data_IF_467369889145
#
_entry.id   IF_467369889145
#
_cell.length_a   1.000
_cell.length_b   1.000
_cell.length_c   1.000
_cell.angle_alpha   90.00
_cell.angle_beta   90.00
_cell.angle_gamma   90.00
#
_symmetry.space_group_name_H-M   'P 1'
#
loop_
_entity.id
_entity.type
_entity.pdbx_description
1 polymer ?
#
# COMPACT_ATOMS: atom_id res chain seq x y z
N UNK A 1 -20.27 -25.21 -16.61
CA UNK A 1 -19.67 -24.43 -16.93
C UNK A 1 -18.14 -23.96 -16.98
N UNK A 2 -17.38 -23.87 -17.67
CA UNK A 2 -15.74 -24.17 -18.03
C UNK A 2 -15.56 -23.38 -16.50
N UNK A 3 -14.94 -23.76 -15.73
CA UNK A 3 -14.50 -23.11 -14.49
C UNK A 3 -13.34 -22.91 -15.22
N UNK A 4 -12.80 -21.61 -15.24
CA UNK A 4 -11.59 -21.41 -15.80
C UNK A 4 -9.86 -21.17 -14.91
N UNK A 5 -11.07 -21.11 -13.48
CA UNK A 5 -9.99 -21.17 -12.57
C UNK A 5 -9.24 -22.33 -12.02
N UNK A 6 -9.91 -23.32 -12.36
CA UNK A 6 -9.67 -25.04 -12.15
C UNK A 6 -8.33 -25.17 -13.49
N UNK A 7 -8.56 -24.47 -14.75
CA UNK A 7 -7.62 -24.34 -14.93
C UNK A 7 -6.10 -24.08 -14.88
N UNK A 8 -6.12 -22.90 -13.95
CA UNK A 8 -4.47 -22.69 -13.45
C UNK A 8 -4.10 -23.48 -12.58
N UNK A 9 -2.45 -24.09 -12.89
CA UNK A 9 -2.28 -24.89 -12.01
C UNK A 9 -1.70 -23.70 -10.60
N UNK A 10 -1.63 -24.19 -9.78
CA UNK A 10 -0.88 -23.27 -8.32
C UNK A 10 0.25 -22.68 -8.45
N UNK A 11 1.51 -23.51 -9.20
CA UNK A 11 2.57 -22.88 -10.05
C UNK A 11 2.70 -21.78 -10.70
N UNK A 12 1.65 -21.65 -11.70
CA UNK A 12 1.26 -20.50 -12.61
C UNK A 12 0.81 -18.98 -11.89
N UNK A 13 -0.03 -19.37 -10.88
CA UNK A 13 -0.06 -17.57 -10.14
C UNK A 13 1.42 -17.43 -9.07
N UNK A 14 2.01 -18.26 -8.81
CA UNK A 14 3.60 -17.96 -8.37
C UNK A 14 4.21 -17.05 -9.37
N UNK A 15 3.86 -18.29 -10.49
CA UNK A 15 5.07 -17.74 -11.81
C UNK A 15 4.60 -16.08 -12.33
N UNK A 16 3.57 -15.78 -12.32
CA UNK A 16 2.70 -13.86 -12.32
C UNK A 16 3.21 -13.47 -11.12
N UNK A 17 3.61 -13.68 -10.23
CA UNK A 17 4.00 -12.65 -9.63
C UNK A 17 5.05 -12.41 -9.57
N UNK A 18 6.04 -13.23 -9.84
CA UNK A 18 7.77 -13.36 -10.05
C UNK A 18 8.45 -12.29 -11.45
N UNK A 19 6.87 -12.56 -12.69
CA UNK A 19 7.40 -11.83 -13.75
C UNK A 19 6.80 -10.45 -13.65
N UNK A 20 6.27 -10.05 -12.59
CA UNK A 20 5.73 -8.60 -12.77
C UNK A 20 6.49 -7.36 -12.55
N UNK A 21 6.98 -7.03 -13.51
CA UNK A 21 8.10 -5.82 -13.82
C UNK A 21 7.59 -4.30 -12.85
N UNK A 22 8.06 -4.47 -11.39
CA UNK A 22 7.70 -3.28 -10.38
C UNK A 22 8.84 -2.21 -11.26
N UNK A 23 9.76 -2.31 -11.88
CA UNK A 23 10.36 -1.42 -12.27
C UNK A 23 10.04 -0.18 -13.17
N UNK A 24 9.01 -1.14 -14.27
CA UNK A 24 8.52 -0.25 -15.45
C UNK A 24 7.49 0.46 -14.88
N UNK A 25 6.89 -0.30 -13.98
CA UNK A 25 5.08 0.08 -13.35
C UNK A 25 5.22 1.19 -12.72
N UNK A 26 6.32 1.08 -12.00
CA UNK A 26 6.45 2.42 -10.48
C UNK A 26 7.39 3.28 -11.48
N UNK A 27 7.88 3.40 -12.45
CA UNK A 27 9.24 4.41 -12.91
C UNK A 27 8.65 6.45 -12.75
N UNK A 28 7.32 6.33 -12.68
CA UNK A 28 6.68 7.50 -13.00
C UNK A 28 6.57 7.76 -11.96
N UNK A 29 6.40 7.01 -10.63
CA UNK A 29 5.55 7.21 -9.40
C UNK A 29 7.01 7.69 -8.16
N UNK A 30 6.00 9.44 -7.92
CA UNK A 30 7.33 9.96 -7.18
C UNK A 30 7.06 9.62 -5.53
N UNK A 31 5.83 9.39 -5.39
CA UNK A 31 5.77 8.56 -4.18
C UNK A 31 6.19 7.71 -3.29
N UNK A 32 6.73 6.32 -4.29
CA UNK A 32 7.34 5.21 -3.82
C UNK A 32 8.99 5.36 -3.99
N UNK A 33 9.12 7.11 -4.70
CA UNK A 33 10.60 7.30 -4.89
C UNK A 33 10.83 7.93 -3.72
N UNK A 34 10.30 8.32 -3.14
CA UNK A 34 10.35 9.81 -1.91
C UNK A 34 10.45 8.62 -0.47
N UNK A 35 9.04 7.79 -0.37
CA UNK A 35 9.14 6.81 0.35
C UNK A 35 9.29 5.35 -0.13
N UNK A 36 10.13 4.54 -0.32
CA UNK A 36 10.60 2.98 -0.50
C UNK A 36 9.53 2.17 0.30
N UNK A 37 8.97 1.59 -0.60
CA UNK A 37 8.33 0.21 0.28
C UNK A 37 9.10 -0.94 0.83
N UNK A 38 8.82 -0.61 2.21
CA UNK A 38 9.53 -1.67 2.93
C UNK A 38 8.03 -2.81 4.17
N UNK A 39 8.45 -4.24 3.63
CA UNK A 39 8.10 -5.10 4.65
C UNK A 39 8.07 -4.91 5.83
N UNK A 40 6.98 -5.06 6.47
CA UNK A 40 7.15 -5.21 8.23
C UNK A 40 5.76 -5.81 8.68
N UNK A 41 6.12 -6.62 9.53
CA UNK A 41 5.44 -7.78 10.30
C UNK A 41 3.75 -7.35 10.75
N UNK A 42 4.66 -6.03 11.59
CA UNK A 42 3.47 -5.04 12.25
C UNK A 42 2.18 -4.44 11.87
N UNK A 43 1.04 -4.70 12.22
CA UNK A 43 0.03 -3.70 11.72
C UNK A 43 0.05 -2.02 12.31
N UNK A 44 0.83 -2.40 13.72
CA UNK A 44 0.62 -0.69 14.32
C UNK A 44 2.02 -0.25 14.06
N UNK A 45 1.90 0.98 13.78
CA UNK A 45 3.20 2.02 13.93
C UNK A 45 3.33 2.81 15.25
N UNK A 46 3.95 2.66 16.09
CA UNK A 46 4.28 3.91 17.16
C UNK A 46 5.15 4.47 16.80
N UNK A 47 4.67 5.91 16.18
CA UNK A 47 6.20 6.83 15.58
C UNK A 47 6.58 7.63 17.04
N UNK A 48 7.23 7.57 17.90
CA UNK A 48 7.77 8.58 18.72
C UNK A 48 8.03 9.25 18.41
N UNK A 49 7.91 10.57 18.51
CA UNK A 49 9.19 11.99 18.15
C UNK A 49 9.86 12.02 19.16
N UNK A 50 11.19 11.70 19.01
CA UNK A 50 12.32 12.03 19.54
C UNK A 50 12.82 13.17 19.50
N UNK A 51 12.38 14.29 19.19
CA UNK A 51 12.38 15.62 18.91
C UNK A 51 12.84 16.02 20.05
N UNK A 52 14.55 16.75 19.89
CA UNK A 52 15.17 17.16 21.59
C UNK A 52 14.52 18.39 21.63
N UNK A 53 13.15 18.47 22.33
CA UNK A 53 12.12 19.61 22.29
C UNK A 53 12.52 19.93 23.43
N UNK A 54 14.06 20.05 24.37
CA UNK A 54 14.34 20.62 25.34
C UNK A 54 15.58 21.85 24.86
N UNK A 55 15.70 21.85 24.34
CA UNK A 55 15.84 23.24 23.77
C UNK A 55 15.39 24.47 23.32
N UNK A 56 14.16 24.74 23.24
CA UNK A 56 13.10 25.57 23.44
C UNK A 56 13.56 26.55 24.64
N UNK A 57 13.97 28.05 24.66
CA UNK A 57 14.11 28.49 25.98
C UNK A 57 12.77 29.09 26.58
N UNK A 58 12.49 28.83 27.86
CA UNK A 58 10.63 28.94 27.95
C UNK A 58 11.01 29.74 29.17
N UNK A 59 10.41 31.45 29.21
CA UNK A 59 10.60 32.33 30.18
C UNK A 59 10.19 32.11 31.37
N UNK A 60 10.53 31.95 32.52
CA UNK A 60 10.04 32.16 33.93
C UNK A 60 9.41 32.93 33.85
N UNK A 61 7.95 33.09 35.05
CA UNK A 61 7.68 34.09 35.32
C UNK A 61 8.00 35.13 36.75
N UNK A 62 8.04 36.02 37.09
CA UNK A 62 8.54 36.86 38.14
C UNK A 62 7.14 36.65 39.39
N UNK A 63 7.71 36.46 40.62
CA UNK A 63 7.06 36.12 41.37
C UNK A 63 7.14 37.26 42.72
N UNK A 64 6.13 37.71 43.85
CA UNK A 64 6.27 38.54 44.70
C UNK A 64 7.02 37.54 45.56
N UNK A 65 8.13 37.83 46.58
CA UNK A 65 8.01 37.92 48.26
C UNK A 65 7.37 36.99 48.89
N UNK A 66 7.55 35.62 49.45
CA UNK A 66 6.11 34.68 49.78
C UNK A 66 4.91 34.45 49.24
N UNK A 67 4.91 34.69 47.96
CA UNK A 67 4.02 34.01 46.81
C UNK A 67 4.26 32.74 46.22
N UNK A 68 2.95 31.95 46.53
CA UNK A 68 3.36 30.64 45.59
C UNK A 68 3.63 30.38 44.06
N UNK A 69 4.94 29.59 44.13
CA UNK A 69 5.73 29.89 42.55
C UNK A 69 5.15 28.98 41.32
N UNK A 70 4.70 29.29 40.01
CA UNK A 70 4.08 28.87 39.01
C UNK A 70 4.84 27.09 39.17
N UNK A 71 4.33 25.88 39.10
CA UNK A 71 4.46 24.86 38.40
C UNK A 71 4.42 24.83 37.08
N UNK A 72 6.16 24.43 36.61
CA UNK A 72 6.66 24.56 35.27
C UNK A 72 6.32 23.46 34.71
N UNK A 73 5.95 23.31 33.04
CA UNK A 73 5.12 22.42 32.50
C UNK A 73 6.81 21.42 31.98
N UNK A 74 6.38 20.29 32.24
CA UNK A 74 7.61 19.46 31.51
C UNK A 74 7.45 18.98 29.66
N UNK A 75 8.04 19.44 28.64
CA UNK A 75 8.10 18.64 27.85
C UNK A 75 7.67 17.63 27.41
N UNK A 76 6.64 17.02 26.88
CA UNK A 76 5.65 15.76 27.11
C UNK A 76 6.67 15.12 25.70
N UNK A 77 6.78 13.54 25.97
CA UNK A 77 7.29 12.66 24.55
C UNK A 77 5.70 12.78 24.12
N UNK A 78 5.21 12.93 22.60
CA UNK A 78 4.56 12.76 22.31
C UNK A 78 4.68 11.18 21.16
N UNK A 79 3.83 10.36 21.36
CA UNK A 79 3.50 9.19 20.55
C UNK A 79 2.24 8.96 19.76
N UNK A 80 2.95 8.94 18.72
CA UNK A 80 1.63 9.01 17.81
C UNK A 80 1.19 7.39 16.92
N UNK A 81 0.34 6.57 17.26
CA UNK A 81 0.05 5.33 16.96
C UNK A 81 -1.09 5.52 15.27
N UNK A 82 -0.13 4.96 14.84
CA UNK A 82 -0.55 4.99 13.37
C UNK A 82 -1.17 3.07 12.99
N UNK A 83 -2.23 2.92 12.19
CA UNK A 83 -2.53 1.48 11.86
C UNK A 83 -2.52 1.20 10.29
N UNK A 84 -1.67 0.48 9.41
CA UNK A 84 -1.52 0.01 8.19
C UNK A 84 -3.00 -0.56 7.80
N UNK A 85 -3.23 0.71 6.35
CA UNK A 85 -4.38 0.39 5.53
C UNK A 85 -4.27 -1.05 5.15
N UNK A 86 -5.99 -1.69 4.72
CA UNK A 86 -5.80 -2.78 3.72
C UNK A 86 -6.41 -2.65 2.87
N UNK A 87 -5.66 -2.76 1.66
CA UNK A 87 -6.21 -2.83 0.00
C UNK A 87 -6.29 -3.96 -0.47
N UNK A 88 -7.61 -3.99 -0.66
CA UNK A 88 -8.17 -5.31 -1.94
C UNK A 88 -9.04 -5.01 -3.24
N UNK A 89 -8.46 -5.33 -3.93
CA UNK A 89 -9.67 -5.21 -5.23
C UNK A 89 -9.87 -6.69 -5.62
N UNK A 90 -10.98 -7.01 -6.67
CA UNK A 90 -11.59 -8.23 -7.32
C UNK A 90 -11.88 -7.81 -8.73
N UNK A 91 -11.92 -8.53 -9.78
CA UNK A 91 -12.09 -8.74 -11.07
C UNK A 91 -13.01 -9.48 -11.08
N UNK A 92 -14.62 -9.36 -12.05
CA UNK A 92 -15.06 -10.91 -12.58
C UNK A 92 -14.42 -11.50 -13.67
N UNK A 93 -14.45 -12.63 -13.52
CA UNK A 93 -14.39 -13.20 -15.06
C UNK A 93 -14.87 -13.84 -15.75
N UNK A 94 -16.23 -14.12 -15.47
CA UNK A 94 -17.42 -14.73 -15.71
C UNK A 94 -18.05 -14.57 -17.38
N UNK A 95 -18.30 -13.35 -17.49
CA UNK A 95 -18.68 -12.76 -18.38
C UNK A 95 -18.07 -11.80 -19.62
N UNK A 96 -16.91 -11.41 -18.45
CA UNK A 96 -15.77 -10.36 -18.85
C UNK A 96 -14.99 -10.95 -20.11
N UNK A 97 -14.32 -12.07 -19.58
CA UNK A 97 -13.75 -12.97 -20.46
C UNK A 97 -14.31 -13.31 -21.61
N UNK A 98 -15.56 -13.83 -21.45
CA UNK A 98 -16.23 -14.68 -22.35
C UNK A 98 -16.86 -13.46 -23.41
N UNK A 99 -16.99 -12.23 -23.43
CA UNK A 99 -17.58 -11.48 -24.20
C UNK A 99 -15.74 -10.86 -25.05
N UNK A 100 -14.89 -10.70 -24.27
CA UNK A 100 -13.58 -11.00 -24.74
C UNK A 100 -13.06 -11.59 -25.92
N UNK A 101 -13.65 -13.05 -25.36
CA UNK A 101 -13.18 -14.04 -27.17
C UNK A 101 -14.02 -14.31 -28.04
N UNK A 102 -15.08 -13.86 -27.52
CA UNK A 102 -16.31 -13.27 -28.41
C UNK A 102 -16.44 -12.11 -29.75
N UNK A 103 -15.97 -11.13 -28.50
CA UNK A 103 -15.61 -9.91 -29.44
C UNK A 103 -14.27 -9.95 -30.41
N UNK A 104 -13.62 -10.39 -30.44
CA UNK A 104 -12.03 -10.71 -30.65
C UNK A 104 -11.81 -11.95 -31.91
N UNK A 105 -12.85 -12.29 -32.03
CA UNK A 105 -12.87 -13.80 -32.96
C UNK A 105 -11.67 -14.82 -32.57
N UNK A 106 -11.13 -14.60 -31.40
CA UNK A 106 -10.08 -15.45 -30.81
C UNK A 106 -10.74 -17.27 -31.02
N UNK A 107 -10.23 -18.38 -31.54
CA UNK A 107 -10.54 -19.44 -31.59
C UNK A 107 -9.89 -19.61 -29.77
N UNK A 108 -11.06 -20.53 -29.23
CA UNK A 108 -10.89 -20.98 -27.70
C UNK A 108 -9.71 -21.89 -27.31
N UNK A 109 -8.32 -20.92 -27.71
CA UNK A 109 -7.10 -21.99 -27.39
C UNK A 109 -7.26 -21.79 -25.89
N UNK A 110 -7.05 -22.26 -25.18
CA UNK A 110 -6.55 -22.01 -23.95
C UNK A 110 -5.43 -21.19 -23.31
N UNK A 111 -4.54 -20.97 -24.34
CA UNK A 111 -3.72 -20.05 -23.91
C UNK A 111 -4.06 -18.77 -24.08
N UNK A 112 -4.77 -18.63 -24.63
CA UNK A 112 -5.47 -17.49 -24.85
C UNK A 112 -5.72 -16.62 -23.76
N UNK A 113 -6.81 -17.38 -22.97
CA UNK A 113 -7.71 -17.26 -22.10
C UNK A 113 -6.60 -17.47 -20.72
N UNK A 114 -5.48 -17.83 -20.96
CA UNK A 114 -4.56 -17.80 -20.30
C UNK A 114 -3.78 -16.35 -19.73
N UNK A 115 -3.78 -15.39 -21.05
CA UNK A 115 -2.92 -14.46 -21.46
C UNK A 115 -3.86 -13.35 -20.41
N UNK A 116 -5.20 -13.42 -20.61
CA UNK A 116 -6.32 -12.44 -20.88
C UNK A 116 -6.40 -12.59 -18.97
N UNK A 117 -6.45 -13.77 -18.40
CA UNK A 117 -5.91 -13.64 -17.05
C UNK A 117 -5.11 -13.32 -17.01
N UNK A 118 -4.03 -13.33 -16.83
CA UNK A 118 -2.63 -12.89 -16.45
C UNK A 118 -2.56 -11.31 -16.32
N UNK A 119 -2.70 -10.92 -17.90
CA UNK A 119 -3.51 -9.39 -18.05
C UNK A 119 -4.15 -8.83 -16.69
N UNK A 120 -5.37 -9.37 -16.98
CA UNK A 120 -5.82 -8.80 -15.47
C UNK A 120 -5.46 -8.81 -14.24
N UNK A 121 -4.64 -9.95 -13.75
CA UNK A 121 -4.10 -9.84 -12.47
C UNK A 121 -2.89 -8.66 -12.66
N UNK A 122 -2.28 -8.67 -13.75
CA UNK A 122 -0.93 -7.22 -13.66
C UNK A 122 -1.80 -6.23 -13.60
N UNK A 123 -3.09 -5.92 -14.16
CA UNK A 123 -3.90 -5.15 -13.70
C UNK A 123 -4.26 -4.75 -12.41
N UNK A 124 -4.71 -5.80 -11.62
CA UNK A 124 -5.21 -5.88 -10.38
C UNK A 124 -4.01 -4.91 -9.61
N UNK A 125 -2.63 -5.50 -9.68
CA UNK A 125 -1.27 -5.13 -9.31
C UNK A 125 -1.02 -3.70 -9.38
N UNK A 126 -1.68 -2.73 -10.41
CA UNK A 126 -1.20 -1.51 -10.73
C UNK A 126 -2.12 -0.88 -10.46
N UNK A 127 -3.64 -1.08 -9.97
CA UNK A 127 -4.57 -0.46 -9.13
C UNK A 127 -4.21 -0.53 -7.99
N UNK A 128 -3.43 -1.52 -7.40
CA UNK A 128 -2.90 -1.56 -5.69
C UNK A 128 -1.83 -0.61 -5.53
N UNK A 129 -0.79 -0.39 -6.99
CA UNK A 129 0.42 0.67 -6.89
C UNK A 129 -0.07 1.93 -6.86
N UNK A 130 -1.11 2.40 -7.88
CA UNK A 130 -1.39 3.45 -7.83
C UNK A 130 -2.59 3.99 -6.76
N UNK A 131 -3.16 3.44 -6.00
CA UNK A 131 -3.49 3.51 -4.46
C UNK A 131 -2.31 3.88 -3.73
N UNK A 132 -1.62 3.48 -3.34
CA UNK A 132 -0.52 4.03 -2.82
C UNK A 132 -0.01 5.11 -3.35
N UNK A 133 0.40 5.57 -4.43
CA UNK A 133 0.88 6.64 -4.93
C UNK A 133 0.06 7.89 -4.53
N UNK A 134 -1.27 8.08 -4.79
CA UNK A 134 -2.52 8.43 -4.38
C UNK A 134 -2.53 8.72 -2.83
N UNK A 135 -1.94 8.10 -1.99
CA UNK A 135 -2.17 8.78 -0.69
C UNK A 135 -1.01 9.26 0.07
#
# INVERSE_FOLDING_TARGET
>A
MADYLGMLKGEQLVSLSENFDYVTATADFVGLKLFPAVKTDNMKLAIAQLTKGGKIPVMALVHALDTEARIGDRPNYETMNVELMLIKEKLNQGEAIRKLIRDTGMKETESEILKAVFNDANNLISRVLTRVEGM
#
